data_IF_120122919917
#
_entry.id   IF_120122919917
#
_cell.length_a   1.000
_cell.length_b   1.000
_cell.length_c   1.000
_cell.angle_alpha   90.00
_cell.angle_beta   90.00
_cell.angle_gamma   90.00
#
_symmetry.space_group_name_H-M   'P 1'
#
loop_
_entity.id
_entity.type
_entity.pdbx_description
1 polymer ?
#
# COMPACT_ATOMS: atom_id res chain seq x y z
N UNK A 1 8.30 10.97 25.47
CA UNK A 1 6.86 11.62 25.58
C UNK A 1 6.28 10.09 25.51
N UNK A 2 5.22 10.04 26.67
CA UNK A 2 3.61 9.28 26.47
C UNK A 2 3.10 8.84 25.54
N UNK A 3 2.49 7.62 25.60
CA UNK A 3 1.67 6.85 24.24
C UNK A 3 0.22 7.85 24.19
N UNK A 4 -0.19 8.65 23.58
CA UNK A 4 -1.63 9.54 23.53
C UNK A 4 -2.56 9.17 23.98
N UNK A 5 -2.97 7.60 24.29
CA UNK A 5 -4.00 6.51 24.53
C UNK A 5 -3.24 4.86 24.83
N UNK A 6 -4.24 4.45 25.67
CA UNK A 6 -3.74 3.36 27.01
C UNK A 6 -3.44 2.24 26.02
N UNK A 7 -2.95 1.92 25.14
CA UNK A 7 -2.95 0.07 24.31
C UNK A 7 -1.83 0.45 23.28
N UNK A 8 -1.23 -0.95 23.25
CA UNK A 8 -0.91 -1.34 22.22
C UNK A 8 -0.86 -1.52 20.88
N UNK A 9 -2.00 -0.20 20.52
CA UNK A 9 -3.06 -1.31 19.67
C UNK A 9 -2.48 -0.58 18.56
N UNK A 10 -2.76 -0.43 16.99
CA UNK A 10 -3.13 0.20 15.69
C UNK A 10 -3.83 1.30 15.60
N UNK A 11 -2.50 2.67 15.26
CA UNK A 11 -2.97 4.04 15.73
C UNK A 11 -3.38 4.55 14.32
N UNK A 12 -4.16 5.22 13.95
CA UNK A 12 -4.17 6.44 12.35
C UNK A 12 -4.19 7.95 12.77
N UNK A 13 -3.99 8.76 12.54
CA UNK A 13 -3.58 9.77 12.75
C UNK A 13 -4.07 10.90 11.52
N UNK A 14 -4.55 12.13 11.83
CA UNK A 14 -4.51 13.14 10.30
C UNK A 14 -3.23 14.20 10.33
N UNK A 15 -3.43 14.48 9.38
CA UNK A 15 -2.24 15.25 9.07
C UNK A 15 -1.96 16.86 10.42
N UNK A 16 -2.73 16.41 11.33
CA UNK A 16 -2.91 17.57 12.43
C UNK A 16 -2.47 16.34 13.73
N UNK A 17 -2.36 15.34 13.39
CA UNK A 17 -2.00 14.17 14.67
C UNK A 17 -3.37 14.18 15.41
N UNK A 18 -4.22 14.22 15.02
CA UNK A 18 -5.97 14.09 15.81
C UNK A 18 -5.89 12.25 15.26
N UNK A 19 -6.70 11.90 16.37
CA UNK A 19 -6.43 10.15 16.18
C UNK A 19 -7.75 10.01 15.44
N UNK A 20 -7.89 9.49 14.16
CA UNK A 20 -8.57 8.99 13.11
C UNK A 20 -9.06 7.41 13.46
N UNK A 21 -8.24 6.90 14.40
CA UNK A 21 -8.87 5.35 13.99
C UNK A 21 -7.66 4.65 15.62
N UNK A 22 -8.39 4.02 16.43
CA UNK A 22 -7.87 3.37 17.39
C UNK A 22 -8.49 2.06 17.47
N UNK A 23 -7.41 1.08 17.25
CA UNK A 23 -8.14 -0.17 17.16
C UNK A 23 -8.52 -1.00 18.80
N UNK A 24 -8.09 -0.10 19.90
CA UNK A 24 -8.82 -0.22 21.02
C UNK A 24 -10.25 0.01 20.97
N UNK A 25 -10.74 1.32 20.56
CA UNK A 25 -12.08 1.35 20.70
C UNK A 25 -12.70 0.89 19.33
N UNK A 26 -12.43 0.86 18.21
CA UNK A 26 -12.86 0.55 16.97
C UNK A 26 -12.70 -1.29 16.67
N UNK A 27 -13.64 -1.74 16.39
CA UNK A 27 -13.22 -2.65 15.53
C UNK A 27 -13.13 -2.58 14.43
N UNK A 28 -12.14 -2.74 13.83
CA UNK A 28 -11.72 -3.42 12.14
C UNK A 28 -11.83 -4.69 12.32
N UNK A 29 -12.19 -4.61 10.80
CA UNK A 29 -13.15 -5.75 9.77
C UNK A 29 -11.49 -6.16 9.12
N UNK A 30 -10.86 -6.86 9.35
CA UNK A 30 -9.86 -7.48 8.38
C UNK A 30 -10.06 -7.98 6.84
N UNK A 31 -9.88 -7.36 6.09
CA UNK A 31 -10.62 -7.18 4.56
C UNK A 31 -9.54 -8.59 3.88
N UNK A 32 -8.56 -8.52 4.28
CA UNK A 32 -7.77 -9.12 3.76
C UNK A 32 -5.82 -8.56 3.85
N UNK A 33 -4.82 -9.36 3.02
CA UNK A 33 -3.78 -8.73 3.18
C UNK A 33 -3.05 -9.34 1.86
N UNK A 34 -1.74 -9.01 1.73
CA UNK A 34 -0.87 -9.36 0.71
C UNK A 34 0.67 -9.14 0.54
N UNK A 35 1.03 -10.14 0.60
CA UNK A 35 2.65 -9.97 0.38
C UNK A 35 3.29 -9.70 -1.30
N UNK A 36 2.32 -10.85 -1.74
CA UNK A 36 2.71 -10.86 -3.73
C UNK A 36 2.11 -10.06 -4.47
N UNK A 37 2.36 -9.34 -5.17
CA UNK A 37 1.52 -8.58 -5.78
C UNK A 37 2.08 -9.11 -7.37
N UNK A 38 1.12 -9.21 -8.32
CA UNK A 38 1.29 -9.70 -9.73
C UNK A 38 1.34 -8.24 -10.57
N UNK A 39 2.24 -8.57 -11.45
CA UNK A 39 2.68 -7.75 -13.45
C UNK A 39 1.26 -7.10 -13.64
N UNK A 40 1.15 -5.70 -13.45
CA UNK A 40 0.46 -5.46 -14.51
C UNK A 40 0.59 -4.19 -15.92
N UNK A 41 1.77 -3.57 -15.80
CA UNK A 41 2.10 -2.54 -16.73
C UNK A 41 3.22 -1.98 -16.13
N UNK A 42 4.06 -2.08 -17.73
CA UNK A 42 5.24 -1.05 -17.63
C UNK A 42 5.32 -0.26 -18.52
N UNK A 43 5.58 1.00 -18.55
CA UNK A 43 5.24 2.31 -19.14
C UNK A 43 7.28 2.74 -19.11
N UNK A 44 7.53 2.41 -20.22
CA UNK A 44 9.56 2.95 -20.51
C UNK A 44 9.11 4.38 -20.76
N UNK A 45 8.48 5.63 -20.53
CA UNK A 45 8.25 6.93 -21.13
C UNK A 45 7.75 7.67 -19.89
N UNK A 46 8.24 7.28 -18.20
CA UNK A 46 7.58 7.96 -17.62
C UNK A 46 8.24 9.06 -17.77
N UNK A 47 6.96 10.17 -17.28
CA UNK A 47 8.42 11.66 -17.09
C UNK A 47 9.50 11.43 -16.40
N UNK A 48 10.11 12.49 -17.21
CA UNK A 48 11.93 12.30 -16.14
C UNK A 48 12.71 11.30 -17.00
N UNK A 49 12.02 10.63 -17.90
CA UNK A 49 13.18 9.31 -18.59
C UNK A 49 12.81 8.22 -18.13
N UNK A 50 12.15 8.37 -17.13
CA UNK A 50 12.39 6.85 -16.02
C UNK A 50 11.32 5.78 -16.38
N UNK A 51 11.63 4.93 -15.95
CA UNK A 51 10.67 3.66 -16.16
C UNK A 51 9.69 3.53 -15.20
N UNK A 52 8.41 3.56 -15.45
CA UNK A 52 7.37 3.27 -14.32
C UNK A 52 7.01 1.53 -14.55
N UNK A 53 7.03 0.88 -13.62
CA UNK A 53 6.16 -0.76 -13.52
C UNK A 53 5.28 -0.63 -12.68
N UNK A 54 3.83 -0.95 -12.38
CA UNK A 54 2.93 -1.43 -11.87
C UNK A 54 2.70 -2.81 -11.69
N UNK A 55 1.99 -3.46 -10.76
CA UNK A 55 1.42 -4.12 -10.08
C UNK A 55 0.27 -4.03 -9.37
N UNK A 56 -0.59 -5.41 -9.25
CA UNK A 56 -2.09 -5.45 -8.97
C UNK A 56 -1.70 -6.57 -7.91
N UNK A 57 -2.47 -6.40 -6.94
CA UNK A 57 -3.71 -7.41 -5.99
C UNK A 57 -4.68 -8.30 -6.79
N UNK A 58 -4.29 -9.54 -6.59
CA UNK A 58 -5.58 -10.35 -7.49
C UNK A 58 -6.84 -10.21 -6.56
N UNK A 59 -6.95 -9.34 -5.70
CA UNK A 59 -8.19 -9.18 -4.32
C UNK A 59 -9.41 -8.04 -4.79
N UNK A 60 -10.22 -8.42 -4.92
CA UNK A 60 -11.30 -7.28 -4.98
C UNK A 60 -11.39 -6.35 -3.76
N UNK A 61 -11.04 -5.25 -3.60
CA UNK A 61 -11.09 -4.71 -2.31
C UNK A 61 -12.65 -3.75 -2.68
N UNK A 62 -13.26 -3.22 -1.41
CA UNK A 62 -14.67 -2.62 -1.36
C UNK A 62 -14.40 -1.27 -1.22
N UNK A 63 -15.02 -0.15 -1.43
CA UNK A 63 -15.15 1.64 -1.59
C UNK A 63 -14.68 1.90 -0.19
N UNK A 64 -14.86 1.16 0.99
CA UNK A 64 -14.88 1.61 2.06
C UNK A 64 -13.82 1.02 3.51
N UNK A 65 -12.60 0.58 2.27
CA UNK A 65 -11.81 0.06 3.14
C UNK A 65 -10.44 1.19 3.54
N UNK A 66 -9.80 0.93 4.81
CA UNK A 66 -8.65 1.58 5.26
C UNK A 66 -7.35 0.32 4.75
N UNK A 67 -6.27 1.24 4.38
CA UNK A 67 -5.34 0.47 3.99
C UNK A 67 -3.49 0.65 5.09
N UNK A 68 -3.16 -0.24 5.51
CA UNK A 68 -1.86 0.01 6.46
C UNK A 68 -0.67 -1.08 5.28
N UNK A 69 0.67 0.21 5.68
CA UNK A 69 1.67 -0.62 4.92
C UNK A 69 2.26 -0.74 5.80
N UNK A 70 2.89 -1.71 5.72
CA UNK A 70 4.39 -2.40 6.91
C UNK A 70 5.55 -2.06 5.88
N UNK A 71 6.34 -0.87 6.58
CA UNK A 71 7.44 -0.59 5.72
C UNK A 71 8.67 -1.68 6.87
N UNK A 72 8.46 -2.31 7.75
CA UNK A 72 9.34 -2.83 8.59
C UNK A 72 10.16 -4.03 7.82
N UNK A 73 11.34 -3.60 7.72
CA UNK A 73 12.03 -4.77 6.84
C UNK A 73 11.88 -5.40 5.61
N UNK A 74 11.65 -4.45 5.04
CA UNK A 74 11.46 -4.45 3.17
C UNK A 74 12.41 -3.66 2.68
N UNK A 75 13.00 -4.50 2.21
CA UNK A 75 14.09 -4.05 1.27
C UNK A 75 13.67 -4.13 0.09
N UNK A 76 13.31 -3.37 -0.93
CA UNK A 76 12.85 -3.20 -2.72
C UNK A 76 13.96 -3.71 -3.21
N UNK A 77 14.20 -4.33 -3.79
CA UNK A 77 15.01 -5.13 -4.60
C UNK A 77 15.26 -4.60 -5.77
N UNK A 78 14.00 -3.84 -6.15
CA UNK A 78 13.89 -3.08 -8.04
C UNK A 78 13.24 -2.02 -8.29
N UNK A 79 12.78 -1.04 -6.92
CA UNK A 79 12.19 0.49 -7.00
C UNK A 79 13.33 1.34 -6.39
N UNK A 80 13.62 2.20 -7.71
CA UNK A 80 14.30 3.21 -7.44
C UNK A 80 13.57 4.04 -6.35
N UNK A 81 12.55 4.21 -5.94
CA UNK A 81 11.90 4.77 -5.28
C UNK A 81 10.91 4.10 -4.09
N UNK A 82 10.51 4.86 -3.24
CA UNK A 82 9.37 4.10 -2.35
C UNK A 82 8.00 3.96 -3.41
N UNK A 83 7.35 2.76 -3.20
CA UNK A 83 6.09 2.66 -3.94
C UNK A 83 5.02 3.12 -3.23
N UNK A 84 4.22 3.58 -4.47
CA UNK A 84 3.00 4.40 -4.34
C UNK A 84 2.12 3.17 -4.80
N UNK A 85 0.97 3.33 -3.55
CA UNK A 85 -0.17 2.41 -3.69
C UNK A 85 -1.59 3.04 -3.43
N UNK A 86 -2.32 1.98 -4.14
CA UNK A 86 -3.75 3.09 -4.26
C UNK A 86 -4.46 2.20 -5.33
N UNK A 87 -5.70 2.72 -5.85
CA UNK A 87 -6.63 2.51 -6.75
C UNK A 87 -5.90 3.39 -7.82
N UNK A 88 -6.19 3.21 -9.75
CA UNK A 88 -5.86 3.88 -10.20
C UNK A 88 -6.87 4.96 -10.75
N UNK A 89 -8.26 4.93 -10.68
CA UNK A 89 -9.54 5.17 -10.87
C UNK A 89 -10.12 4.77 -9.53
N UNK A 90 -11.22 5.59 -9.63
CA UNK A 90 -12.17 5.46 -8.27
C UNK A 90 -13.18 4.34 -8.97
N UNK A 91 -13.24 4.04 -9.72
CA UNK A 91 -14.32 2.64 -10.22
C UNK A 91 -13.86 1.58 -10.04
N UNK A 92 -11.70 1.47 -9.96
CA UNK A 92 -11.62 0.54 -9.98
C UNK A 92 -11.72 -0.42 -8.61
N UNK A 93 -11.56 -1.63 -8.25
CA UNK A 93 -11.95 -2.35 -6.79
C UNK A 93 -10.51 -3.18 -7.11
N UNK A 94 -9.70 -3.54 -7.69
CA UNK A 94 -8.17 -3.25 -7.45
C UNK A 94 -7.44 -2.56 -6.96
N UNK A 95 -6.50 -2.78 -6.09
CA UNK A 95 -5.24 -1.85 -5.75
C UNK A 95 -4.18 -1.95 -6.25
N UNK A 96 -3.40 -1.36 -6.64
CA UNK A 96 -2.63 -1.06 -7.32
C UNK A 96 -1.32 -0.49 -6.45
N UNK A 97 0.23 -1.14 -6.90
CA UNK A 97 1.37 -0.52 -6.64
C UNK A 97 2.19 -0.42 -7.73
N UNK A 98 2.97 1.51 -7.88
CA UNK A 98 3.76 1.51 -9.14
C UNK A 98 4.79 1.93 -8.14
N UNK A 99 6.09 1.76 -9.00
CA UNK A 99 6.73 2.61 -8.82
C UNK A 99 8.29 2.37 -9.71
N UNK A 100 9.34 3.79 -9.98
CA UNK A 100 10.09 3.82 -10.96
C UNK A 100 10.78 2.47 -10.57
N UNK A 101 11.43 1.67 -11.99
CA UNK A 101 12.06 0.88 -11.90
C UNK A 101 13.42 1.25 -12.80
N UNK A 102 14.58 0.74 -12.97
CA UNK A 102 15.78 0.72 -13.53
C UNK A 102 14.97 0.03 -15.52
N UNK A 103 14.37 -0.94 -15.56
CA UNK A 103 14.00 -1.61 -16.27
C UNK A 103 12.97 -2.46 -15.98
N UNK A 104 12.16 -2.97 -16.96
CA UNK A 104 11.24 -4.13 -17.21
C UNK A 104 11.41 -5.17 -16.66
N UNK A 105 10.67 -5.44 -15.37
CA UNK A 105 10.63 -6.93 -14.64
C UNK A 105 9.78 -7.90 -14.66
N UNK A 106 9.84 -8.96 -14.75
CA UNK A 106 8.63 -9.95 -14.81
C UNK A 106 8.39 -10.70 -13.39
N UNK A 107 9.44 -10.14 -12.63
CA UNK A 107 9.32 -10.78 -10.95
C UNK A 107 7.74 -10.24 -10.15
N UNK A 108 7.79 -10.94 -9.68
CA UNK A 108 6.29 -10.50 -8.38
C UNK A 108 6.73 -9.50 -7.39
N UNK A 109 6.13 -8.53 -7.13
CA UNK A 109 6.96 -7.74 -6.19
C UNK A 109 6.11 -7.99 -4.79
N UNK A 110 7.51 -7.96 -4.05
CA UNK A 110 6.87 -8.72 -2.46
C UNK A 110 6.92 -7.06 -1.53
N UNK A 111 5.99 -6.80 -0.94
CA UNK A 111 5.31 -5.54 -0.60
C UNK A 111 4.44 -5.71 0.58
N UNK A 112 4.46 -5.92 1.65
CA UNK A 112 3.31 -6.68 2.70
C UNK A 112 2.03 -5.06 2.76
N UNK A 113 0.87 -5.56 2.30
CA UNK A 113 -0.16 -4.71 2.64
C UNK A 113 -1.39 -5.43 3.56
N UNK A 114 -1.95 -4.70 4.32
CA UNK A 114 -2.89 -5.16 5.55
C UNK A 114 -3.82 -3.84 5.06
N UNK A 115 -5.33 -5.04 5.01
CA UNK A 115 -6.71 -3.99 4.34
C UNK A 115 -7.79 -4.04 5.54
N UNK A 116 -8.10 -3.07 5.87
CA UNK A 116 -9.13 -3.22 6.92
C UNK A 116 -9.99 -2.20 6.58
N UNK A 117 -11.54 -2.63 7.27
CA UNK A 117 -12.51 -1.75 6.78
C UNK A 117 -13.57 -1.75 8.28
#
# INVERSE_FOLDING_TARGET
MLPKTGGWGMQVFDSQSRVMFDSNRDIVRYVGGAQVWNKYSYNPSWPGGMALQTWYLPFTYGVEAYFQVSHFNVKAFITLEAPRIGFLENSMSLIFVSSVVEFETNHQFNWPLIVVA
#
